data_IF_892925851196
#
_entry.id   IF_892925851196
#
_cell.length_a   1.000
_cell.length_b   1.000
_cell.length_c   1.000
_cell.angle_alpha   90.00
_cell.angle_beta   90.00
_cell.angle_gamma   90.00
#
_symmetry.space_group_name_H-M   'P 1'
#
loop_
_entity.id
_entity.type
_entity.pdbx_description
1 polymer ?
#
# COMPACT_ATOMS: atom_id res chain seq x y z
N UNK A 1 -4.08 13.86 0.70
CA UNK A 1 -3.51 13.16 1.78
C UNK A 1 -2.37 12.35 1.01
N UNK A 2 -3.21 11.88 -0.13
CA UNK A 2 -3.00 10.61 -0.79
C UNK A 2 -1.49 10.41 -1.74
N UNK A 3 -1.83 11.84 -2.57
CA UNK A 3 -0.98 12.71 -3.02
C UNK A 3 0.67 12.74 -2.64
N UNK A 4 0.76 13.16 -0.73
CA UNK A 4 1.90 13.06 0.20
C UNK A 4 2.19 11.73 0.35
N UNK A 5 1.73 10.53 0.39
CA UNK A 5 2.33 9.49 0.42
C UNK A 5 2.84 8.82 -0.73
N UNK A 6 1.77 9.10 -1.55
CA UNK A 6 2.33 8.78 -3.25
C UNK A 6 4.08 9.48 -3.37
N UNK A 7 3.87 11.05 -2.91
CA UNK A 7 5.26 11.91 -2.85
C UNK A 7 6.32 10.63 -1.99
N UNK A 8 6.27 10.39 -0.93
CA UNK A 8 7.15 10.15 -0.03
C UNK A 8 7.58 8.57 -0.64
N UNK A 9 6.82 7.87 -1.33
CA UNK A 9 6.86 6.55 -1.94
C UNK A 9 7.70 6.80 -3.36
N UNK A 10 7.56 7.95 -3.92
CA UNK A 10 8.61 8.73 -5.19
C UNK A 10 9.91 8.78 -4.59
N UNK A 11 9.78 9.78 -3.51
CA UNK A 11 11.01 10.51 -2.84
C UNK A 11 11.66 9.12 -1.95
N UNK A 12 12.37 8.56 -3.18
CA UNK A 12 13.68 7.58 -2.54
C UNK A 12 15.10 8.20 -1.65
N UNK A 13 14.88 9.55 -1.84
CA UNK A 13 16.40 9.71 -1.05
C UNK A 13 15.76 10.78 0.04
N UNK A 14 14.66 10.85 -0.12
CA UNK A 14 14.12 11.54 1.24
C UNK A 14 14.46 12.99 1.53
N UNK A 15 14.29 13.66 0.89
CA UNK A 15 15.23 15.42 0.12
C UNK A 15 14.35 15.94 0.25
N UNK A 16 12.79 15.87 0.26
CA UNK A 16 11.37 16.32 -0.17
C UNK A 16 11.00 17.09 -1.02
N UNK A 17 11.88 16.13 -1.99
CA UNK A 17 11.68 16.65 -3.57
C UNK A 17 11.72 15.55 -4.09
N UNK A 18 11.09 15.23 -5.44
CA UNK A 18 11.15 14.13 -6.16
C UNK A 18 11.97 14.41 -7.24
N UNK A 19 13.24 13.69 -7.51
CA UNK A 19 13.96 14.00 -8.56
C UNK A 19 13.63 13.30 -10.06
N UNK A 20 14.07 13.85 -11.18
CA UNK A 20 13.71 12.74 -12.18
C UNK A 20 14.26 11.63 -11.91
N UNK A 21 15.14 11.17 -11.53
CA UNK A 21 15.78 9.79 -11.18
C UNK A 21 15.45 9.36 -10.39
N UNK A 22 14.40 9.43 -9.81
CA UNK A 22 13.76 9.28 -8.30
C UNK A 22 12.54 8.52 -9.09
N UNK A 23 11.73 9.25 -10.00
CA UNK A 23 10.59 9.36 -10.68
C UNK A 23 10.72 8.31 -11.91
N UNK A 24 11.89 8.05 -12.53
CA UNK A 24 12.04 6.92 -13.81
C UNK A 24 12.53 5.88 -13.01
N UNK A 25 13.47 6.22 -12.04
CA UNK A 25 13.27 4.71 -10.89
C UNK A 25 11.80 3.72 -10.77
N UNK A 26 11.07 4.80 -10.05
CA UNK A 26 9.88 4.29 -9.30
C UNK A 26 9.36 3.63 -10.39
N UNK A 27 9.11 4.56 -11.28
CA UNK A 27 7.98 4.02 -12.85
C UNK A 27 8.83 2.36 -13.39
N UNK A 28 9.78 2.76 -13.56
CA UNK A 28 10.68 1.85 -14.05
C UNK A 28 10.15 0.11 -13.30
N UNK A 29 10.02 -0.14 -12.01
CA UNK A 29 9.78 -0.94 -11.11
C UNK A 29 8.41 -0.94 -11.15
N UNK A 30 7.36 -0.17 -11.36
CA UNK A 30 5.89 -0.48 -11.52
C UNK A 30 5.52 -0.65 -12.74
N UNK A 31 6.26 -0.31 -13.67
CA UNK A 31 5.93 -0.71 -15.07
C UNK A 31 6.47 -2.08 -15.75
N UNK A 32 7.74 -2.66 -15.41
CA UNK A 32 8.73 -3.44 -15.97
C UNK A 32 9.31 -4.58 -15.00
N UNK A 33 9.54 -4.05 -13.88
CA UNK A 33 9.57 -4.98 -12.37
C UNK A 33 9.14 -6.40 -12.11
N UNK A 34 9.89 -7.08 -11.83
CA UNK A 34 9.17 -7.97 -11.03
C UNK A 34 7.82 -8.32 -10.60
N UNK A 35 7.04 -8.98 -9.98
CA UNK A 35 5.99 -8.74 -9.40
C UNK A 35 6.51 -8.42 -7.97
N UNK A 36 7.44 -9.52 -7.04
CA UNK A 36 8.18 -9.03 -6.12
C UNK A 36 9.01 -7.79 -6.25
N UNK A 37 8.93 -7.01 -7.07
CA UNK A 37 9.78 -5.80 -7.06
C UNK A 37 8.67 -4.61 -6.64
N UNK A 38 7.11 -5.14 -7.54
CA UNK A 38 6.01 -4.58 -7.45
C UNK A 38 5.45 -4.27 -6.25
N UNK A 39 5.85 -5.23 -5.19
CA UNK A 39 4.64 -5.87 -3.85
C UNK A 39 5.96 -4.70 -2.73
N UNK A 40 7.49 -4.78 -3.30
CA UNK A 40 8.07 -4.18 -2.51
C UNK A 40 7.89 -2.36 -2.35
N UNK A 41 8.18 -2.38 -3.64
CA UNK A 41 6.94 -0.72 -3.65
C UNK A 41 5.94 -0.33 -3.34
N UNK A 42 5.41 -1.28 -3.19
CA UNK A 42 3.24 -1.33 -2.94
C UNK A 42 3.46 -1.33 -1.03
N UNK A 43 4.69 -2.07 -0.89
CA UNK A 43 4.80 -2.14 0.67
C UNK A 43 5.47 -0.67 1.44
N UNK A 44 6.74 -0.13 0.44
CA UNK A 44 6.95 1.32 0.80
C UNK A 44 5.85 2.20 0.78
N UNK A 45 5.09 2.12 0.01
CA UNK A 45 3.86 3.15 -0.30
C UNK A 45 2.78 3.24 1.29
N UNK A 46 3.01 1.62 1.74
CA UNK A 46 1.79 1.57 2.84
C UNK A 46 2.80 1.93 3.93
N UNK A 47 4.26 1.77 4.56
CA UNK A 47 5.37 1.86 5.22
C UNK A 47 5.12 3.32 5.62
N UNK A 48 4.41 4.34 6.19
CA UNK A 48 4.57 5.64 6.31
C UNK A 48 5.77 6.26 6.49
N UNK A 49 6.34 5.49 8.22
CA UNK A 49 7.34 5.79 8.76
C UNK A 49 9.23 5.11 8.58
N UNK A 50 8.89 4.56 6.98
CA UNK A 50 9.82 3.81 6.73
C UNK A 50 10.94 2.75 7.67
N UNK A 51 10.15 2.41 8.83
CA UNK A 51 10.82 1.40 9.63
C UNK A 51 10.35 -0.01 9.47
N UNK A 52 10.02 -0.32 8.03
CA UNK A 52 10.06 -1.77 7.48
C UNK A 52 8.98 -2.54 8.15
N UNK A 53 7.86 -1.91 8.98
CA UNK A 53 7.00 -2.88 9.12
C UNK A 53 5.45 -1.81 9.33
N UNK A 54 4.57 -2.64 8.62
CA UNK A 54 3.02 -1.57 8.53
C UNK A 54 2.18 -1.80 9.65
N UNK A 55 1.97 -0.79 10.84
CA UNK A 55 1.33 -0.61 11.52
C UNK A 55 -0.22 -0.72 11.25
N UNK A 56 -1.62 -0.80 12.23
CA UNK A 56 -2.55 -0.44 11.81
C UNK A 56 -3.27 0.64 11.78
N UNK A 57 -2.05 1.81 12.16
CA UNK A 57 -2.31 2.86 12.33
C UNK A 57 -2.10 3.67 11.10
N UNK A 58 -0.82 3.12 10.08
CA UNK A 58 -0.54 3.51 8.84
C UNK A 58 -1.62 2.97 8.17
N UNK A 59 -1.74 1.66 7.90
CA UNK A 59 -3.00 1.04 6.88
C UNK A 59 -4.45 1.61 7.13
N UNK A 60 -4.57 1.79 8.53
CA UNK A 60 -5.91 3.09 8.40
C UNK A 60 -5.85 4.42 7.55
N UNK A 61 -4.63 5.26 8.00
CA UNK A 61 -4.08 6.50 7.28
C UNK A 61 -4.24 6.64 5.92
N UNK A 62 -3.73 5.05 5.37
CA UNK A 62 -3.39 4.96 3.86
C UNK A 62 -5.05 4.38 3.32
N UNK A 63 -6.00 3.32 3.62
CA UNK A 63 -7.35 3.10 3.58
C UNK A 63 -7.97 4.87 3.62
N UNK A 64 -8.32 5.60 4.85
CA UNK A 64 -8.75 7.05 5.02
C UNK A 64 -8.18 8.00 3.87
N UNK A 65 -7.37 7.79 3.24
CA UNK A 65 -6.47 8.54 1.77
C UNK A 65 -6.51 8.34 0.79
N UNK A 66 -6.83 7.17 0.38
CA UNK A 66 -7.34 6.36 -0.45
C UNK A 66 -9.10 6.63 -0.70
N UNK A 67 -9.80 6.12 0.35
CA UNK A 67 -11.15 6.78 0.54
C UNK A 67 -11.81 8.01 0.10
N UNK A 68 -10.75 8.67 0.62
CA UNK A 68 -10.84 10.34 0.14
C UNK A 68 -10.75 10.93 -1.14
N UNK A 69 -9.79 9.87 -2.11
CA UNK A 69 -9.78 10.25 -3.00
C UNK A 69 -10.24 9.61 -4.29
N UNK A 70 -11.18 8.37 -3.96
CA UNK A 70 -12.03 7.42 -4.89
C UNK A 70 -13.56 7.47 -4.54
N UNK A 71 -14.01 8.20 -3.19
CA UNK A 71 -15.01 8.60 -2.81
C UNK A 71 -15.95 6.84 -3.33
N UNK A 72 -17.15 6.89 -3.79
CA UNK A 72 -18.25 5.84 -3.41
C UNK A 72 -17.89 4.64 -4.24
N UNK A 73 -16.75 4.95 -5.32
CA UNK A 73 -16.32 3.91 -6.48
C UNK A 73 -15.13 3.12 -6.01
N UNK A 74 -14.92 2.97 -4.95
CA UNK A 74 -13.53 1.86 -4.56
C UNK A 74 -14.35 0.32 -4.73
N UNK A 75 -14.05 -0.77 -5.05
CA UNK A 75 -14.51 -1.69 -5.39
C UNK A 75 -13.49 -3.15 -3.70
N UNK A 76 -14.14 -3.76 -3.28
CA UNK A 76 -15.77 -3.95 -3.12
C UNK A 76 -16.44 -2.42 -2.87
N UNK A 77 -17.84 -2.05 -3.58
CA UNK A 77 -18.52 -0.91 -3.18
C UNK A 77 -19.22 -0.95 -1.98
N UNK A 78 -18.17 -0.41 -1.06
CA UNK A 78 -18.28 -0.08 0.27
C UNK A 78 -19.74 0.72 0.76
N UNK A 79 -20.46 0.25 0.23
CA UNK A 79 -22.01 -0.05 0.97
C UNK A 79 -22.09 0.32 2.87
N UNK A 80 -21.12 1.66 3.63
CA UNK A 80 -21.50 1.99 4.47
C UNK A 80 -21.10 1.36 6.01
N UNK A 81 -19.83 0.23 5.12
CA UNK A 81 -18.63 -0.49 6.32
C UNK A 81 -17.94 0.69 6.51
N UNK A 82 -17.69 0.74 7.60
CA UNK A 82 -16.77 1.88 8.46
C UNK A 82 -15.60 1.20 7.77
N UNK A 83 -14.53 2.13 7.42
CA UNK A 83 -12.80 1.66 7.09
C UNK A 83 -11.96 1.26 7.76
N UNK A 84 -12.43 1.43 9.36
CA UNK A 84 -12.39 0.31 10.47
C UNK A 84 -12.53 -0.36 10.20
N UNK A 85 -13.53 -1.41 9.57
CA UNK A 85 -13.76 -2.67 9.73
C UNK A 85 -13.19 -3.53 8.65
N UNK A 86 -12.82 -2.42 7.72
CA UNK A 86 -12.06 -3.51 6.01
C UNK A 86 -10.58 -3.55 6.54
N UNK A 87 -10.35 -2.04 7.31
CA UNK A 87 -8.85 -2.38 7.94
C UNK A 87 -8.23 -3.48 8.83
N UNK A 88 -9.38 -3.41 9.18
CA UNK A 88 -9.60 -4.92 10.21
C UNK A 88 -9.30 -6.79 10.01
N UNK A 89 -10.29 -6.49 8.75
CA UNK A 89 -10.08 -7.79 8.55
C UNK A 89 -8.71 -7.78 7.05
N UNK A 90 -8.13 -6.61 6.58
CA UNK A 90 -6.82 -7.17 5.75
C UNK A 90 -5.93 -7.16 7.02
N UNK A 91 -5.97 -6.27 8.00
CA UNK A 91 -4.70 -6.16 8.84
C UNK A 91 -4.56 -8.11 9.90
N UNK A 92 -5.81 -8.59 9.84
CA UNK A 92 -5.90 -10.03 10.68
C UNK A 92 -5.57 -10.98 9.13
N UNK A 93 -5.83 -10.50 7.99
CA UNK A 93 -4.97 -11.51 7.38
C UNK A 93 -3.52 -11.40 7.22
N UNK A 94 -2.63 -10.23 6.83
CA UNK A 94 -1.65 -9.99 6.68
C UNK A 94 -0.95 -10.67 7.88
N UNK A 95 -1.46 -9.82 9.32
CA UNK A 95 -0.55 -10.16 10.43
C UNK A 95 -0.99 -11.72 10.91
N UNK A 96 0.20 -11.87 10.32
CA UNK A 96 -0.11 -13.89 10.79
C UNK A 96 0.14 -14.44 12.19
N UNK A 97 1.62 -13.56 12.52
CA UNK A 97 1.71 -13.99 13.99
C UNK A 97 1.14 -13.41 15.18
N UNK A 98 0.50 -12.33 14.88
CA UNK A 98 -0.49 -11.85 15.86
C UNK A 98 0.61 -10.54 16.36
N UNK A 99 1.38 -9.87 16.17
CA UNK A 99 1.97 -9.22 16.65
C UNK A 99 1.64 -7.92 16.97
N UNK A 100 0.79 -7.35 16.02
CA UNK A 100 0.27 -6.47 15.89
C UNK A 100 1.35 -5.39 14.99
N UNK A 101 2.12 -6.12 14.43
CA UNK A 101 2.73 -4.90 12.98
C UNK A 101 2.86 -6.23 11.37
N UNK A 102 2.82 -5.59 10.13
CA UNK A 102 3.10 -6.39 9.20
C UNK A 102 4.01 -6.22 8.15
N UNK A 103 4.81 -7.49 8.53
CA UNK A 103 6.66 -7.15 7.77
C UNK A 103 6.03 -7.66 6.75
N UNK A 104 7.60 -7.06 6.18
CA UNK A 104 7.65 -7.39 4.21
C UNK A 104 7.37 -9.08 3.81
N UNK A 105 7.91 -9.62 5.04
CA UNK A 105 7.88 -10.67 4.46
C UNK A 105 6.45 -11.44 4.66
N UNK A 106 5.75 -11.14 5.73
CA UNK A 106 4.08 -11.61 5.66
C UNK A 106 3.53 -10.87 4.91
N UNK A 107 3.59 -9.92 4.05
CA UNK A 107 3.07 -9.15 2.97
C UNK A 107 3.32 -10.01 1.63
N UNK A 108 4.33 -9.94 1.55
CA UNK A 108 4.92 -11.01 0.68
C UNK A 108 4.16 -12.47 0.24
N UNK A 109 4.60 -12.70 1.61
CA UNK A 109 3.88 -14.63 1.23
C UNK A 109 2.31 -14.63 1.24
N UNK A 110 1.44 -13.57 2.17
CA UNK A 110 0.08 -13.59 1.32
C UNK A 110 0.27 -12.95 0.63
N UNK A 111 0.43 -12.06 -0.18
CA UNK A 111 0.36 -11.88 -1.58
C UNK A 111 0.48 -13.18 -2.30
N UNK A 112 1.83 -13.58 -2.27
CA UNK A 112 1.97 -15.06 -2.93
C UNK A 112 0.82 -16.41 -2.63
N UNK A 113 -0.66 -15.98 -1.62
CA UNK A 113 -1.26 -17.07 -1.49
C UNK A 113 -2.15 -16.15 -1.23
N UNK A 114 -2.57 -15.19 -1.48
CA UNK A 114 -4.10 -14.75 -1.66
C UNK A 114 -4.16 -13.71 -2.91
N UNK A 115 -4.71 -14.53 -3.73
CA UNK A 115 -4.54 -13.83 -5.36
C UNK A 115 -5.77 -12.50 -4.85
N UNK A 116 -6.90 -12.77 -4.75
CA UNK A 116 -7.63 -11.71 -4.24
C UNK A 116 -7.49 -10.31 -3.59
N UNK A 117 -6.72 -10.88 -2.70
CA UNK A 117 -6.03 -9.62 -2.31
C UNK A 117 -4.87 -8.45 -2.87
N UNK A 118 -3.95 -9.29 -3.59
CA UNK A 118 -3.20 -8.87 -4.37
C UNK A 118 -4.04 -8.09 -5.89
N UNK A 119 -5.11 -8.73 -5.91
CA UNK A 119 -5.73 -7.68 -6.64
C UNK A 119 -6.81 -6.52 -6.46
N UNK A 120 -7.26 -6.61 -5.37
CA UNK A 120 -7.76 -5.53 -4.48
C UNK A 120 -6.50 -4.72 -4.19
N UNK A 121 -5.54 -4.89 -4.19
CA UNK A 121 -4.07 -4.35 -3.93
C UNK A 121 -4.00 -3.10 -5.64
N UNK A 122 -3.88 -4.05 -6.57
CA UNK A 122 -3.75 -4.00 -7.81
C UNK A 122 -4.93 -2.96 -8.25
N UNK A 123 -5.98 -3.20 -7.57
CA UNK A 123 -6.98 -1.49 -7.94
C UNK A 123 -6.53 -0.37 -7.54
N UNK A 124 -5.90 -0.37 -6.89
CA UNK A 124 -5.11 0.81 -5.67
C UNK A 124 -3.91 1.32 -7.15
N UNK A 125 -3.37 0.45 -7.41
CA UNK A 125 -2.35 0.81 -8.45
C UNK A 125 -2.85 1.05 -9.82
N UNK A 126 -3.84 0.74 -10.18
CA UNK A 126 -4.31 1.19 -11.42
C UNK A 126 -5.13 2.68 -10.98
N UNK A 127 -4.74 3.71 -10.00
CA UNK A 127 -5.27 4.75 -9.64
C UNK A 127 -4.22 5.71 -10.28
N UNK A 128 -2.62 4.84 -10.27
CA UNK A 128 -1.32 5.86 -11.31
C UNK A 128 -1.40 6.25 -12.32
#
# INVERSE_FOLDING_TARGET
MYAHFLFGAFDTHNHGSVSFEDFVVSLSIILRGSITDRLNWVFNLYDLNKDGCITREEMTEMMHSIYNMMGKHTYPSLRDSAPKEHVNIFFQKMDKNKDGVVTVEEFLEMCQKDGNIVQSMHMFDNVI
#
